data_IF_886175894914
#
_entry.id   IF_886175894914
#
_cell.length_a   1.000
_cell.length_b   1.000
_cell.length_c   1.000
_cell.angle_alpha   90.00
_cell.angle_beta   90.00
_cell.angle_gamma   90.00
#
_symmetry.space_group_name_H-M   'P 1'
#
loop_
_entity.id
_entity.type
_entity.pdbx_description
1 polymer ?
#
# COMPACT_ATOMS: atom_id res chain seq x y z
N UNK A 1 18.25 11.82 -9.41
CA UNK A 1 17.55 12.08 -10.81
C UNK A 1 16.22 11.71 -10.30
N UNK A 2 15.21 12.58 -10.91
CA UNK A 2 13.61 11.89 -10.32
C UNK A 2 13.03 10.88 -11.58
N UNK A 3 12.59 9.41 -10.99
CA UNK A 3 12.40 8.55 -11.78
C UNK A 3 11.63 8.69 -13.00
N UNK A 4 12.42 8.25 -13.92
CA UNK A 4 11.78 8.11 -15.43
C UNK A 4 10.21 8.34 -15.63
N UNK A 5 9.45 9.38 -15.58
CA UNK A 5 7.60 8.99 -15.55
C UNK A 5 7.55 7.89 -16.70
N UNK A 6 7.00 6.90 -15.94
CA UNK A 6 5.84 6.01 -17.13
C UNK A 6 4.47 6.30 -16.74
N UNK A 7 3.34 6.17 -17.35
CA UNK A 7 2.16 6.13 -18.33
C UNK A 7 1.24 5.97 -16.17
N UNK A 8 -0.08 7.38 -16.54
CA UNK A 8 -0.35 7.10 -15.54
C UNK A 8 -1.67 6.08 -14.83
N UNK A 9 -2.07 5.55 -14.01
CA UNK A 9 -2.94 5.65 -13.84
C UNK A 9 -4.44 5.91 -14.48
N UNK A 10 -5.19 5.17 -14.85
CA UNK A 10 -6.54 5.15 -15.69
C UNK A 10 -7.76 4.37 -15.90
N UNK A 11 -8.53 4.60 -16.46
CA UNK A 11 -9.50 3.60 -16.57
C UNK A 11 -8.82 2.46 -17.76
N UNK A 12 -8.28 2.36 -18.58
CA UNK A 12 -7.50 1.83 -19.56
C UNK A 12 -6.27 0.82 -18.97
N UNK A 13 -6.03 1.21 -17.33
CA UNK A 13 -5.03 0.45 -17.23
C UNK A 13 -5.18 -1.27 -16.81
N UNK A 14 -4.52 -1.86 -17.34
CA UNK A 14 -4.01 -3.42 -17.06
C UNK A 14 -4.33 -3.93 -15.90
N UNK A 15 -5.08 -4.04 -15.26
CA UNK A 15 -4.83 -5.05 -13.95
C UNK A 15 -5.15 -6.41 -13.63
N UNK A 16 -4.22 -7.35 -12.61
CA UNK A 16 -4.72 -8.57 -12.56
C UNK A 16 -5.86 -8.32 -11.44
N UNK A 17 -6.84 -9.35 -11.97
CA UNK A 17 -7.74 -9.74 -11.00
C UNK A 17 -7.75 -11.59 -10.53
N UNK A 18 -8.50 -11.44 -9.21
CA UNK A 18 -8.36 -13.04 -8.67
C UNK A 18 -9.73 -12.63 -7.95
N UNK A 19 -10.54 -13.87 -7.99
CA UNK A 19 -11.44 -14.50 -7.78
C UNK A 19 -11.67 -15.27 -7.16
N UNK A 20 -12.31 -15.43 -6.44
CA UNK A 20 -13.29 -17.10 -6.05
C UNK A 20 -14.43 -16.99 -6.55
N UNK A 21 -14.27 -18.37 -7.26
CA UNK A 21 -15.42 -19.05 -7.83
C UNK A 21 -15.72 -20.53 -6.95
N UNK A 22 -16.79 -20.72 -6.71
CA UNK A 22 -16.55 -21.98 -5.67
C UNK A 22 -15.72 -22.30 -5.59
N UNK A 23 -14.95 -23.52 -4.97
CA UNK A 23 -13.77 -23.95 -4.36
C UNK A 23 -12.36 -23.43 -4.49
N UNK A 24 -12.43 -22.49 -6.40
CA UNK A 24 -11.34 -22.67 -6.41
C UNK A 24 -10.44 -20.87 -6.98
N UNK A 25 -9.61 -20.46 -7.00
CA UNK A 25 -9.17 -19.19 -7.64
C UNK A 25 -9.46 -19.30 -9.06
N UNK A 26 -10.19 -18.20 -9.63
CA UNK A 26 -10.00 -17.42 -11.00
C UNK A 26 -9.02 -16.25 -10.93
N UNK A 27 -7.83 -16.32 -12.13
CA UNK A 27 -7.08 -15.03 -12.70
C UNK A 27 -7.22 -14.96 -13.69
N UNK A 28 -7.79 -13.74 -14.10
CA UNK A 28 -7.97 -13.27 -15.22
C UNK A 28 -7.03 -11.58 -15.28
N UNK A 29 -6.79 -11.44 -16.38
CA UNK A 29 -6.96 -9.36 -16.62
C UNK A 29 -7.70 -8.88 -17.15
N UNK A 30 -8.07 -7.66 -16.71
CA UNK A 30 -8.99 -6.98 -16.40
C UNK A 30 -8.81 -5.45 -16.93
N UNK A 31 -9.73 -4.40 -17.37
CA UNK A 31 -9.20 -2.98 -17.22
C UNK A 31 -9.85 -2.17 -16.14
N UNK A 32 -8.70 -1.66 -15.00
CA UNK A 32 -9.12 -0.62 -14.14
C UNK A 32 -10.84 -0.32 -13.88
N UNK A 33 -10.79 0.22 -14.98
CA UNK A 33 -12.24 1.07 -15.05
C UNK A 33 -13.44 -0.37 -15.26
N UNK A 34 -13.34 -1.10 -15.63
CA UNK A 34 -14.49 -2.08 -16.05
C UNK A 34 -14.72 -2.78 -14.34
N UNK A 35 -13.80 -3.18 -13.88
CA UNK A 35 -13.64 -3.79 -12.42
C UNK A 35 -14.17 -2.41 -11.06
N UNK A 36 -13.81 -1.34 -11.59
CA UNK A 36 -14.14 -0.05 -10.55
C UNK A 36 -15.84 -0.31 -11.02
N UNK A 37 -16.29 -0.39 -12.05
CA UNK A 37 -17.73 0.47 -12.56
C UNK A 37 -18.87 -0.82 -11.60
N UNK A 38 -18.19 -2.31 -11.95
CA UNK A 38 -18.93 -3.62 -11.18
C UNK A 38 -18.62 -3.58 -9.61
N UNK A 39 -18.34 -2.52 -8.78
CA UNK A 39 -17.90 -3.04 -7.81
C UNK A 39 -19.13 -3.78 -6.60
N UNK A 40 -20.17 -3.64 -6.88
CA UNK A 40 -21.57 -3.81 -6.45
C UNK A 40 -21.30 -5.87 -6.92
N UNK A 41 -20.55 -6.30 -7.52
CA UNK A 41 -20.81 -7.68 -7.46
C UNK A 41 -20.89 -8.50 -6.27
N UNK A 42 -21.20 -9.99 -6.51
CA UNK A 42 -21.37 -10.79 -5.33
C UNK A 42 -20.33 -11.64 -5.04
N UNK A 43 -18.95 -11.24 -5.80
CA UNK A 43 -17.51 -12.05 -5.42
C UNK A 43 -16.25 -11.74 -5.11
N UNK A 44 -15.90 -12.43 -3.94
CA UNK A 44 -14.92 -11.54 -3.57
C UNK A 44 -13.43 -11.61 -5.01
N UNK A 45 -13.19 -10.30 -4.74
CA UNK A 45 -12.34 -9.83 -5.95
C UNK A 45 -10.86 -9.30 -5.49
N UNK A 46 -10.00 -9.49 -5.47
CA UNK A 46 -8.67 -8.98 -5.45
C UNK A 46 -8.36 -8.15 -7.19
N UNK A 47 -8.09 -7.19 -6.52
CA UNK A 47 -7.63 -6.08 -7.92
C UNK A 47 -6.48 -5.80 -7.63
N UNK A 48 -4.98 -6.18 -8.72
CA UNK A 48 -3.62 -5.52 -8.19
C UNK A 48 -3.45 -4.92 -9.52
N UNK A 49 -3.40 -3.63 -9.16
CA UNK A 49 -2.66 -2.51 -10.28
C UNK A 49 -1.19 -2.11 -10.18
N UNK A 50 0.01 -2.58 -10.91
CA UNK A 50 1.26 -2.09 -10.33
C UNK A 50 1.76 -0.75 -11.26
N UNK A 51 0.82 0.25 -11.24
CA UNK A 51 1.55 1.49 -11.22
C UNK A 51 3.03 2.17 -11.33
N UNK A 52 3.75 2.46 -12.07
CA UNK A 52 4.85 2.92 -12.08
C UNK A 52 4.85 4.26 -11.81
N UNK A 53 4.65 5.05 -10.94
CA UNK A 53 4.61 6.08 -10.68
C UNK A 53 4.16 7.33 -11.27
N UNK A 54 3.82 8.72 -11.48
CA UNK A 54 2.51 8.99 -10.51
C UNK A 54 1.65 9.26 -11.35
N UNK A 55 0.04 9.16 -10.65
CA UNK A 55 -1.15 9.57 -10.56
C UNK A 55 -1.91 10.97 -10.87
N UNK A 56 -0.50 10.96 -12.37
CA UNK A 56 -1.42 12.70 -12.80
C UNK A 56 -2.62 12.67 -13.16
N UNK A 57 -2.78 11.61 -13.79
CA UNK A 57 -4.02 11.49 -14.23
C UNK A 57 -5.61 11.28 -14.40
N UNK A 58 -5.95 11.08 -12.68
CA UNK A 58 -6.85 10.12 -11.83
C UNK A 58 -8.31 10.63 -12.46
N UNK A 59 -8.23 12.00 -13.15
CA UNK A 59 -9.70 12.31 -14.23
C UNK A 59 -10.33 11.29 -14.76
N UNK A 60 -10.32 10.36 -14.95
CA UNK A 60 -10.79 9.46 -15.70
C UNK A 60 -11.46 8.65 -14.33
N UNK A 61 -10.85 8.32 -13.49
CA UNK A 61 -11.70 7.52 -12.15
C UNK A 61 -12.23 8.43 -11.66
N UNK A 62 -12.21 9.68 -11.52
CA UNK A 62 -13.01 10.46 -10.25
C UNK A 62 -14.09 10.17 -9.77
N UNK A 63 -15.03 9.36 -10.87
CA UNK A 63 -16.27 9.31 -10.52
C UNK A 63 -16.12 8.16 -10.01
N UNK A 64 -15.25 6.70 -9.99
CA UNK A 64 -15.03 5.43 -9.60
C UNK A 64 -14.75 5.90 -8.31
N UNK A 65 -14.11 6.08 -8.03
CA UNK A 65 -13.04 5.97 -6.80
C UNK A 65 -13.84 7.19 -5.37
N UNK A 66 -14.02 6.57 -4.13
CA UNK A 66 -14.45 7.69 -3.19
C UNK A 66 -13.74 8.88 -2.79
N UNK A 67 -14.18 10.09 -2.88
CA UNK A 67 -13.96 11.24 -2.47
C UNK A 67 -12.31 11.43 -1.49
N UNK A 68 -12.57 10.69 -0.45
CA UNK A 68 -11.36 10.76 0.36
C UNK A 68 -10.52 10.06 0.11
N UNK A 69 -10.84 8.54 -0.72
CA UNK A 69 -9.51 8.48 -1.27
C UNK A 69 -8.49 8.89 -2.47
N UNK A 70 -9.16 9.42 -3.30
CA UNK A 70 -8.63 10.32 -4.69
C UNK A 70 -7.68 11.40 -4.12
N UNK A 71 -8.40 12.26 -2.71
CA UNK A 71 -7.33 13.06 -2.22
C UNK A 71 -6.46 12.50 -1.63
N UNK A 72 -6.03 11.29 -1.23
CA UNK A 72 -4.89 10.86 -0.81
C UNK A 72 -3.97 10.12 -1.88
N UNK A 73 -4.39 9.26 -2.81
CA UNK A 73 -3.76 8.84 -4.13
C UNK A 73 -2.99 10.16 -4.83
N UNK A 74 -1.43 9.37 -4.87
CA UNK A 74 -0.28 10.32 -5.32
C UNK A 74 -0.09 11.68 -4.15
N UNK A 75 -0.12 11.35 -2.96
CA UNK A 75 0.24 12.06 -2.34
C UNK A 75 1.83 11.56 -1.27
N UNK A 76 2.42 12.66 -0.96
CA UNK A 76 3.52 12.38 -0.22
C UNK A 76 3.73 11.95 1.26
N UNK A 77 2.86 11.62 2.20
CA UNK A 77 2.58 11.88 2.91
C UNK A 77 3.01 10.40 3.75
N UNK A 78 3.33 9.95 4.73
CA UNK A 78 4.49 8.76 4.77
C UNK A 78 3.20 7.36 4.83
N UNK A 79 1.91 8.06 5.15
CA UNK A 79 0.91 7.21 5.40
C UNK A 79 -0.63 7.94 5.48
N UNK A 80 -1.69 7.19 5.54
CA UNK A 80 -2.78 7.57 5.72
C UNK A 80 -4.12 6.62 6.16
N UNK A 81 -5.33 6.73 6.55
CA UNK A 81 -6.32 5.80 6.41
C UNK A 81 -7.48 6.69 6.70
N UNK A 82 -8.87 6.20 5.89
CA UNK A 82 -9.86 6.67 6.19
C UNK A 82 -11.06 5.96 5.80
N UNK A 83 -12.12 5.78 6.05
CA UNK A 83 -13.17 5.39 5.71
C UNK A 83 -14.66 5.91 5.61
N UNK A 84 -15.69 5.67 4.57
CA UNK A 84 -16.89 6.14 4.71
C UNK A 84 -18.01 4.72 4.73
N UNK A 85 -18.96 4.86 5.74
CA UNK A 85 -19.89 4.11 5.71
C UNK A 85 -20.92 4.46 4.67
N UNK A 86 -22.58 4.63 4.43
CA UNK A 86 -23.15 4.55 3.34
C UNK A 86 -24.28 3.25 4.20
N UNK A 87 -25.59 3.99 3.63
CA UNK A 87 -26.75 3.20 3.83
C UNK A 87 -27.04 3.16 2.21
N UNK A 88 -26.95 2.36 1.31
CA UNK A 88 -27.61 2.06 0.09
C UNK A 88 -28.76 1.23 0.13
N UNK A 89 -30.23 1.58 -0.44
CA UNK A 89 -30.93 0.48 -0.40
C UNK A 89 -31.55 -0.32 0.44
N UNK A 90 -31.38 0.39 1.80
CA UNK A 90 -31.26 -0.98 3.59
C UNK A 90 -29.79 -1.25 3.21
N UNK A 91 -29.20 -1.43 2.73
CA UNK A 91 -27.88 -2.39 2.82
C UNK A 91 -26.58 -0.95 3.48
N UNK A 92 -25.14 -2.00 4.15
CA UNK A 92 -24.31 -0.89 4.90
C UNK A 92 -23.58 -1.21 3.64
N UNK A 93 -23.14 -0.67 2.47
CA UNK A 93 -21.96 -0.12 1.96
C UNK A 93 -20.37 0.20 3.34
N UNK A 94 -19.23 -0.11 3.06
CA UNK A 94 -18.45 0.30 4.02
C UNK A 94 -16.94 0.04 3.05
N UNK A 95 -17.13 1.76 2.68
CA UNK A 95 -15.49 1.98 2.23
C UNK A 95 -14.70 2.24 3.24
N UNK A 96 -12.83 1.43 2.90
CA UNK A 96 -12.15 1.80 3.97
C UNK A 96 -10.79 1.72 2.55
N UNK A 97 -10.09 3.05 3.06
CA UNK A 97 -8.65 2.60 2.45
C UNK A 97 -7.50 3.20 3.52
N UNK A 98 -6.32 2.84 2.73
CA UNK A 98 -5.09 3.10 3.67
C UNK A 98 -4.11 3.00 2.52
N UNK A 99 -3.12 4.15 2.99
CA UNK A 99 -1.78 3.97 1.83
C UNK A 99 -0.52 4.22 2.98
N UNK A 100 0.44 3.54 2.23
CA UNK A 100 1.96 3.37 3.13
C UNK A 100 3.01 3.65 1.95
N UNK A 101 3.88 4.92 2.44
CA UNK A 101 4.63 5.39 1.48
C UNK A 101 6.26 4.71 2.26
N UNK A 102 7.42 4.27 1.61
CA UNK A 102 9.06 3.99 2.17
C UNK A 102 10.09 4.33 1.30
N UNK A 103 11.19 4.45 1.54
CA UNK A 103 12.26 4.32 0.88
C UNK A 103 13.20 3.00 0.91
N UNK A 104 13.20 2.65 -0.08
CA UNK A 104 13.79 1.88 -0.57
C UNK A 104 15.33 1.80 -0.60
N UNK A 105 16.04 1.24 0.09
CA UNK A 105 17.55 1.15 -0.22
C UNK A 105 18.09 0.63 -1.24
N UNK A 106 18.55 0.92 -2.35
CA UNK A 106 18.57 0.12 -3.88
C UNK A 106 20.20 -0.56 -3.34
N UNK A 107 21.20 0.33 -2.86
CA UNK A 107 22.49 -0.43 -2.49
C UNK A 107 23.66 1.70 -2.07
N UNK A 108 24.69 1.33 -3.32
CA UNK A 108 25.73 1.94 -2.64
C UNK A 108 25.88 2.71 -3.83
N UNK A 109 26.03 3.81 -4.30
CA UNK A 109 26.55 4.53 -5.38
C UNK A 109 27.73 5.24 -5.24
N UNK A 110 28.64 4.66 -5.96
CA UNK A 110 30.31 4.78 -6.10
C UNK A 110 30.22 6.32 -6.46
N UNK A 111 30.74 7.35 -5.77
CA UNK A 111 30.40 8.48 -6.19
C UNK A 111 32.29 9.60 -6.35
N UNK A 112 32.61 10.43 -6.95
CA UNK A 112 33.74 10.79 -7.25
C UNK A 112 33.85 11.31 -5.65
N UNK A 113 33.31 11.77 -4.55
CA UNK A 113 33.19 12.24 -3.01
C UNK A 113 33.00 10.77 -2.31
N UNK A 114 33.22 9.78 -2.44
CA UNK A 114 33.16 8.05 -2.04
C UNK A 114 31.50 7.76 -2.10
N UNK A 115 31.02 6.17 -1.09
CA UNK A 115 29.68 6.09 -1.31
C UNK A 115 28.74 6.69 -0.98
N UNK A 116 28.03 6.53 -1.63
CA UNK A 116 26.36 7.34 -1.20
C UNK A 116 25.06 6.45 -1.26
N UNK A 117 24.49 6.20 -0.34
CA UNK A 117 23.37 5.47 -0.29
C UNK A 117 22.52 6.14 -1.65
N UNK A 118 21.98 4.89 -2.44
CA UNK A 118 21.39 4.61 -3.55
C UNK A 118 19.75 4.44 -2.86
N UNK A 119 18.29 5.53 -2.86
CA UNK A 119 17.48 4.77 -2.52
C UNK A 119 16.34 5.30 -3.61
N UNK A 120 15.49 4.94 -3.46
CA UNK A 120 13.91 4.94 -4.19
C UNK A 120 13.03 4.62 -3.42
N UNK A 121 11.95 5.90 -3.55
CA UNK A 121 10.44 5.56 -3.08
C UNK A 121 9.90 4.44 -3.50
N UNK A 122 8.92 3.78 -2.96
CA UNK A 122 7.84 2.86 -2.92
C UNK A 122 6.47 3.33 -2.17
N UNK A 123 5.46 2.27 -2.25
CA UNK A 123 4.34 2.88 -2.22
C UNK A 123 3.28 1.74 -1.99
N UNK A 124 2.25 1.62 -1.18
CA UNK A 124 0.95 1.03 -1.42
C UNK A 124 -0.05 2.05 -1.39
N UNK A 125 -1.28 1.91 -2.10
CA UNK A 125 -2.35 2.53 -1.55
C UNK A 125 -3.42 1.53 -1.77
N UNK A 126 -4.27 1.36 -0.83
CA UNK A 126 -5.41 0.21 -0.45
C UNK A 126 -7.00 0.46 -0.22
N UNK A 127 -7.52 0.22 -1.24
CA UNK A 127 -8.77 0.24 -1.17
C UNK A 127 -9.67 -1.12 -1.10
N UNK A 128 -10.35 -0.92 -0.07
CA UNK A 128 -11.78 -1.88 1.13
C UNK A 128 -12.77 -1.69 0.42
N UNK A 129 -13.71 -2.23 -0.29
CA UNK A 129 -15.26 -1.96 -0.32
C UNK A 129 -15.84 -2.97 0.23
N UNK A 130 -16.74 -3.04 1.35
CA UNK A 130 -17.29 -4.34 1.40
C UNK A 130 -19.31 -4.10 1.46
N UNK A 131 -19.63 -5.10 1.03
CA UNK A 131 -21.30 -4.85 1.39
C UNK A 131 -21.92 -5.97 1.90
N UNK A 132 -22.68 -5.23 3.16
CA UNK A 132 -23.23 -5.98 4.57
C UNK A 132 -24.54 -7.01 3.61
N UNK A 133 -24.59 -7.46 2.59
CA UNK A 133 -25.37 -8.14 2.30
C UNK A 133 -24.85 -9.80 1.79
N UNK A 134 -23.92 -9.06 0.56
CA UNK A 134 -23.04 -10.56 0.25
C UNK A 134 -21.96 -10.62 1.07
N UNK A 135 -21.63 -9.97 1.89
CA UNK A 135 -20.49 -10.40 2.60
C UNK A 135 -19.03 -10.28 1.81
N UNK A 136 -19.02 -9.24 0.58
CA UNK A 136 -18.42 -9.58 -0.44
C UNK A 136 -16.91 -8.15 -0.51
N UNK A 137 -16.03 -8.50 -0.40
CA UNK A 137 -15.04 -7.42 -0.71
C UNK A 137 -14.12 -7.55 -1.90
N UNK A 138 -14.11 -6.01 -2.49
CA UNK A 138 -13.08 -5.61 -3.74
C UNK A 138 -11.89 -5.01 -3.12
N UNK A 139 -10.68 -5.67 -3.63
CA UNK A 139 -10.18 -5.01 -2.81
C UNK A 139 -8.79 -4.21 -3.73
N UNK A 140 -8.70 -2.96 -4.35
CA UNK A 140 -8.01 -2.39 -5.07
C UNK A 140 -6.20 -2.30 -4.33
N UNK A 141 -5.19 -2.72 -5.08
CA UNK A 141 -4.31 -2.36 -4.69
C UNK A 141 -3.83 -1.89 -5.68
N UNK A 142 -2.70 -0.49 -5.31
CA UNK A 142 -2.35 0.31 -6.90
C UNK A 142 -0.98 0.29 -5.16
N UNK A 143 0.02 0.30 -6.13
CA UNK A 143 1.83 0.56 -6.06
C UNK A 143 2.57 -0.38 -6.18
N UNK A 144 4.01 -0.50 -5.72
CA UNK A 144 5.18 -0.77 -6.54
C UNK A 144 5.22 -2.25 -6.26
N UNK A 145 4.84 -2.98 -6.80
CA UNK A 145 4.21 -4.38 -6.69
C UNK A 145 5.60 -5.39 -6.54
N UNK A 146 7.08 -5.16 -7.02
CA UNK A 146 7.91 -5.65 -7.20
C UNK A 146 8.65 -6.93 -5.97
N UNK A 147 8.44 -6.96 -4.97
CA UNK A 147 8.66 -7.56 -3.95
C UNK A 147 7.21 -8.02 -2.63
N UNK A 148 6.35 -6.98 -2.56
CA UNK A 148 5.51 -7.02 -1.97
C UNK A 148 4.75 -7.76 -2.22
N UNK A 149 4.33 -8.64 -3.47
CA UNK A 149 3.62 -9.07 -4.36
C UNK A 149 3.66 -11.07 -3.87
N UNK A 150 4.70 -11.30 -4.19
CA UNK A 150 4.84 -12.89 -4.11
C UNK A 150 4.41 -13.45 -2.78
N UNK A 151 4.80 -12.48 -1.57
CA UNK A 151 4.40 -12.74 -0.29
C UNK A 151 3.36 -12.37 -0.35
N UNK A 152 2.53 -11.43 -0.01
CA UNK A 152 1.20 -10.64 0.14
C UNK A 152 0.27 -11.30 -0.87
N UNK A 153 0.39 -11.85 -2.03
CA UNK A 153 -0.28 -12.08 -2.94
C UNK A 153 -0.72 -13.60 -2.77
N UNK A 154 0.14 -14.06 -1.88
CA UNK A 154 0.22 -15.45 -1.84
C UNK A 154 -0.47 -15.83 -0.73
N UNK A 155 -0.32 -14.61 0.06
CA UNK A 155 -1.46 -14.72 1.88
C UNK A 155 -2.66 -14.64 1.48
N UNK A 156 -2.88 -13.17 0.85
CA UNK A 156 -3.97 -13.29 0.13
C UNK A 156 -4.94 -14.28 -0.71
N UNK A 157 -3.97 -14.54 -1.23
CA UNK A 157 -4.89 -15.44 -2.06
C UNK A 157 -5.21 -17.05 -0.90
N UNK A 158 -4.12 -16.87 -0.10
CA UNK A 158 -4.67 -18.27 0.91
C UNK A 158 -6.21 -17.79 1.98
N UNK A 159 -5.97 -16.56 2.40
CA UNK A 159 -6.93 -15.90 2.28
C UNK A 159 -8.33 -16.24 2.05
N UNK A 160 -8.66 -15.48 0.37
CA UNK A 160 -9.47 -16.19 -0.05
C UNK A 160 -9.97 -17.09 -0.09
N UNK A 161 -9.23 -18.76 -0.10
CA UNK A 161 -9.40 -19.93 -0.04
C UNK A 161 -9.85 -20.29 0.98
N UNK A 162 -9.40 -19.69 2.44
CA UNK A 162 -9.90 -19.97 3.54
C UNK A 162 -11.30 -20.07 3.81
N UNK A 163 -11.84 -18.45 3.71
CA UNK A 163 -12.93 -18.15 3.44
C UNK A 163 -13.23 -17.69 4.45
N UNK A 164 -12.02 -17.08 5.83
CA UNK A 164 -12.05 -16.71 6.97
C UNK A 164 -12.33 -14.91 7.17
N UNK A 165 -11.47 -14.64 5.72
CA UNK A 165 -11.10 -13.19 5.83
C UNK A 165 -13.02 -12.34 5.46
N UNK A 166 -14.05 -12.89 4.69
CA UNK A 166 -14.69 -13.03 3.91
C UNK A 166 -16.09 -11.81 4.75
N UNK A 167 -16.46 -12.10 6.36
CA UNK A 167 -17.25 -11.28 6.82
C UNK A 167 -16.76 -9.78 7.81
N UNK A 168 -14.92 -9.46 7.68
CA UNK A 168 -14.86 -8.41 8.24
C UNK A 168 -14.08 -7.59 7.38
N UNK A 169 -13.94 -6.65 7.00
CA UNK A 169 -13.42 -5.36 5.67
C UNK A 169 -12.31 -5.59 6.95
N UNK A 170 -12.11 -4.97 7.91
CA UNK A 170 -10.90 -4.75 8.55
C UNK A 170 -9.66 -5.73 8.61
N UNK A 171 -10.34 -6.99 8.45
CA UNK A 171 -9.28 -8.34 8.70
C UNK A 171 -8.52 -8.32 7.41
N UNK A 172 -8.91 -7.77 6.51
CA UNK A 172 -8.03 -7.49 5.45
C UNK A 172 -7.10 -6.87 5.82
N UNK A 173 -7.73 -5.64 6.36
CA UNK A 173 -6.59 -4.53 6.77
C UNK A 173 -5.54 -5.06 7.60
N UNK A 174 -5.71 -5.29 8.70
CA UNK A 174 -4.58 -6.14 9.10
C UNK A 174 -3.62 -7.77 8.68
N UNK A 175 -4.52 -8.05 7.68
CA UNK A 175 -3.46 -9.06 6.87
C UNK A 175 -2.12 -8.16 6.25
N UNK A 176 -2.63 -7.25 5.46
CA UNK A 176 -1.78 -6.13 4.67
C UNK A 176 -1.27 -5.87 5.49
N UNK A 177 -1.38 -4.62 6.97
CA UNK A 177 -0.54 -4.19 7.88
C UNK A 177 0.79 -4.92 8.48
N UNK A 178 0.00 -6.44 8.53
CA UNK A 178 1.02 -7.07 8.97
C UNK A 178 2.22 -7.46 8.18
N UNK A 179 2.21 -7.08 6.77
CA UNK A 179 2.79 -7.17 5.84
C UNK A 179 4.02 -6.23 5.66
N UNK A 180 3.11 -5.19 5.83
CA UNK A 180 3.96 -3.71 5.81
C UNK A 180 4.56 -3.49 6.84
N UNK A 181 4.12 -3.96 7.22
CA UNK A 181 5.19 -3.61 9.26
C UNK A 181 6.62 -4.75 8.78
N UNK A 182 6.37 -5.54 8.27
CA UNK A 182 7.89 -6.61 8.30
C UNK A 182 8.15 -5.80 7.03
N UNK A 183 8.17 -5.18 6.15
CA UNK A 183 8.97 -4.32 5.32
C UNK A 183 9.34 -2.72 5.87
N UNK A 184 8.62 -2.15 6.52
CA UNK A 184 9.55 -1.64 7.49
C UNK A 184 10.71 -1.43 8.42
N UNK A 185 10.32 -3.12 9.12
CA UNK A 185 11.68 -3.75 9.79
C UNK A 185 12.60 -3.74 8.69
N UNK A 186 12.30 -4.48 7.46
CA UNK A 186 13.51 -4.77 6.75
C UNK A 186 14.30 -3.27 6.88
N UNK A 187 13.44 -2.16 6.04
CA UNK A 187 13.87 -1.26 5.82
C UNK A 187 15.26 -0.41 7.39
N UNK A 188 14.82 -0.09 8.21
CA UNK A 188 15.40 -0.53 9.80
C UNK A 188 16.69 -1.23 9.86
N UNK A 189 16.69 -2.34 9.71
CA UNK A 189 17.55 -3.24 9.41
C UNK A 189 18.75 -2.86 8.31
N UNK A 190 18.13 -2.13 7.30
CA UNK A 190 18.71 -2.17 6.09
C UNK A 190 19.62 -1.12 6.18
N UNK A 191 19.02 0.30 6.93
CA UNK A 191 19.92 1.33 7.66
C UNK A 191 20.85 1.38 8.69
N UNK A 192 19.85 0.51 9.32
CA UNK A 192 21.48 0.10 10.22
C UNK A 192 22.75 -0.56 9.67
N UNK A 193 22.88 -1.55 8.58
CA UNK A 193 23.29 -1.97 8.04
C UNK A 193 24.82 -1.58 6.95
N UNK A 194 24.01 -0.20 6.68
CA UNK A 194 24.56 0.49 6.05
C UNK A 194 25.07 1.66 7.11
N UNK A 195 24.52 1.95 7.63
CA UNK A 195 25.41 3.05 9.23
C UNK A 195 26.77 2.70 9.21
N UNK A 196 26.48 0.60 10.06
CA UNK A 196 27.33 0.09 10.57
C UNK A 196 28.73 0.08 9.42
N UNK A 197 28.28 -0.37 7.67
CA UNK A 197 29.31 -0.32 7.34
C UNK A 197 30.27 1.13 6.44
N UNK A 198 29.86 1.87 6.70
CA UNK A 198 30.21 3.21 6.87
C UNK A 198 30.44 3.50 8.11
N UNK A 199 30.46 3.78 9.17
CA UNK A 199 31.40 3.97 10.60
C UNK A 199 32.53 2.85 10.47
N UNK A 200 32.66 1.97 9.59
CA UNK A 200 33.55 0.85 9.83
C UNK A 200 34.73 1.56 8.85
N UNK A 201 34.47 1.95 7.60
CA UNK A 201 35.10 2.05 6.72
C UNK A 201 35.78 3.41 7.59
N UNK A 202 35.10 4.58 8.40
CA UNK A 202 35.41 5.55 8.64
C UNK A 202 36.83 5.91 9.10
N UNK A 203 38.08 6.41 8.39
CA UNK A 203 39.19 6.70 8.56
C UNK A 203 39.05 8.02 10.08
N UNK A 204 40.03 8.09 11.12
CA UNK A 204 39.48 9.16 11.99
C UNK A 204 40.28 10.45 11.06
N UNK A 205 41.00 10.63 10.75
CA UNK A 205 41.49 11.81 10.34
C UNK A 205 40.36 12.82 9.05
N UNK A 206 39.61 11.63 8.41
CA UNK A 206 38.74 12.33 7.51
C UNK A 206 37.45 12.37 7.71
N UNK A 207 36.65 13.65 8.09
CA UNK A 207 35.06 13.72 7.69
C UNK A 207 34.13 13.69 6.87
N UNK A 208 33.82 12.84 6.22
CA UNK A 208 32.94 13.16 5.30
C UNK A 208 31.38 14.11 5.31
N UNK A 209 31.45 14.98 5.48
CA UNK A 209 30.40 15.99 6.05
C UNK A 209 28.54 15.83 5.02
N UNK A 210 29.57 15.78 4.18
CA UNK A 210 28.55 15.50 3.14
C UNK A 210 27.48 13.73 3.07
N UNK A 211 27.88 13.04 3.28
CA UNK A 211 28.16 11.63 3.49
C UNK A 211 27.15 11.58 4.62
N UNK A 212 27.32 11.98 5.82
CA UNK A 212 27.08 12.70 7.29
C UNK A 212 25.41 13.12 7.08
N UNK A 213 25.54 14.26 6.11
CA UNK A 213 24.12 14.98 5.87
C UNK A 213 23.45 14.07 5.06
N UNK A 214 23.74 13.48 4.07
CA UNK A 214 22.68 12.25 3.24
C UNK A 214 22.18 11.39 4.32
N UNK A 215 22.92 10.37 5.10
CA UNK A 215 22.01 9.50 6.18
C UNK A 215 21.42 10.19 7.48
N UNK A 216 21.85 11.71 7.18
CA UNK A 216 21.43 12.17 8.58
C UNK A 216 19.35 12.44 8.00
N UNK A 217 19.46 13.09 6.32
CA UNK A 217 18.05 13.11 5.61
C UNK A 217 17.77 11.95 5.85
N UNK A 218 18.19 10.82 5.44
CA UNK A 218 17.69 9.71 5.08
C UNK A 218 17.05 8.78 6.41
N UNK A 219 17.46 9.58 7.80
CA UNK A 219 17.17 9.25 8.73
C UNK A 219 16.58 9.68 9.60
N UNK A 220 15.96 11.07 9.05
CA UNK A 220 14.73 12.00 9.41
C UNK A 220 13.77 11.59 8.39
N UNK A 221 13.99 11.35 6.96
CA UNK A 221 12.74 10.73 6.66
C UNK A 221 12.26 9.70 6.57
N UNK A 222 12.88 8.91 7.37
CA UNK A 222 12.75 7.34 7.95
C UNK A 222 11.58 7.39 8.60
N UNK A 223 12.05 8.18 10.05
CA UNK A 223 10.98 8.44 11.17
C UNK A 223 9.58 9.04 10.54
N UNK A 224 9.82 10.18 9.85
CA UNK A 224 8.39 10.89 9.45
C UNK A 224 7.52 9.71 8.78
N UNK A 225 8.00 8.58 8.27
CA UNK A 225 6.80 8.44 7.46
C UNK A 225 7.05 6.73 8.47
N UNK A 226 7.71 6.68 8.92
CA UNK A 226 7.71 5.28 10.64
C UNK A 226 6.60 6.10 11.35
N UNK A 227 6.53 7.15 11.88
CA UNK A 227 5.43 7.73 12.49
C UNK A 227 3.93 7.93 11.65
N UNK A 228 4.18 8.02 10.91
CA UNK A 228 3.03 8.58 9.64
C UNK A 228 2.32 7.07 10.10
N UNK A 229 2.74 6.04 8.85
CA UNK A 229 2.60 4.62 9.33
C UNK A 229 1.73 4.21 10.48
N UNK A 230 2.67 4.27 11.64
CA UNK A 230 2.26 3.86 13.26
C UNK A 230 0.89 4.70 13.14
N UNK A 231 0.60 5.56 13.70
CA UNK A 231 -0.51 6.34 13.10
C UNK A 231 -1.38 5.98 12.30
N UNK A 232 -1.73 5.78 11.18
CA UNK A 232 -2.16 5.08 10.21
C UNK A 232 -2.92 3.58 10.55
N UNK A 233 -1.71 2.70 11.21
CA UNK A 233 -2.14 1.52 11.45
C UNK A 233 -2.91 1.46 12.65
N UNK A 234 -2.89 2.50 13.86
CA UNK A 234 -2.97 2.59 15.10
C UNK A 234 -4.46 3.29 14.79
N UNK A 235 -4.67 4.22 13.83
CA UNK A 235 -6.06 4.17 13.31
C UNK A 235 -7.09 3.61 12.89
N UNK A 236 -6.46 2.45 11.91
CA UNK A 236 -6.89 1.05 11.11
C UNK A 236 -7.38 0.57 12.42
N UNK A 237 -6.44 0.21 13.18
CA UNK A 237 -7.16 -0.98 14.48
C UNK A 237 -8.82 -0.17 15.07
N UNK A 238 -8.58 1.49 15.69
CA UNK A 238 -9.45 1.73 15.75
C UNK A 238 -10.88 1.79 15.68
N UNK A 239 -11.07 1.94 13.94
CA UNK A 239 -11.82 2.13 12.90
C UNK A 239 -12.45 0.62 13.14
N UNK A 240 -11.58 -0.53 13.18
CA UNK A 240 -11.99 -2.03 12.91
C UNK A 240 -12.70 -2.35 14.61
N UNK A 241 -12.40 -1.77 15.20
CA UNK A 241 -13.27 -1.78 16.70
C UNK A 241 -14.63 -1.36 16.50
N UNK A 242 -14.73 0.45 16.07
CA UNK A 242 -15.68 0.73 15.57
C UNK A 242 -16.94 0.26 15.34
N UNK A 243 -16.50 -0.55 13.68
CA UNK A 243 -17.40 -1.31 12.68
C UNK A 243 -17.68 -2.48 13.59
N UNK A 244 -17.04 -3.27 14.14
CA UNK A 244 -17.43 -4.35 15.08
C UNK A 244 -18.49 -3.72 16.41
N UNK A 245 -18.89 -3.10 16.79
CA UNK A 245 -19.39 -2.60 17.42
C UNK A 245 -21.34 -1.94 17.03
N UNK A 246 -20.91 -1.37 15.99
CA UNK A 246 -22.09 -1.42 15.03
C UNK A 246 -22.86 -2.20 14.11
N UNK A 247 -21.97 -3.11 14.06
CA UNK A 247 -22.36 -4.57 13.69
C UNK A 247 -23.15 -5.57 14.62
N UNK A 248 -23.03 -5.34 14.94
CA UNK A 248 -23.23 -6.42 16.77
C UNK A 248 -24.42 -5.60 18.08
N UNK A 249 -25.07 -4.67 17.30
CA UNK A 249 -25.88 -4.24 17.78
C UNK A 249 -26.74 -3.79 17.05
#
# INVERSE_FOLDING_TARGET
MPAQYKAPISRDTIVDVVEKNGNGLNKRTSKLGDELEHRDDDHLRLIFADPQIPHKDLKSLENLLPWGFRKMIGRTAGGGTGCCTSLANGRVEHVSWFFFLWQVLEGVESTSRGPRPCTRWSYIDVLISWNSETNVTMILYLGDLGKMTSSLRSKLEAAVRSGEVWRDPYAWHRLIIDEVDEIYNGRVWALQEFIGRVESDRSPDFYDFDLMHDIGRLLIQSNEVLESATASRTRSILLSTSLHSEMVS
#
